data_IF_559819532492
#
_entry.id   IF_559819532492
#
_cell.length_a   1.000
_cell.length_b   1.000
_cell.length_c   1.000
_cell.angle_alpha   90.00
_cell.angle_beta   90.00
_cell.angle_gamma   90.00
#
_symmetry.space_group_name_H-M   'P 1'
#
loop_
_entity.id
_entity.type
_entity.pdbx_description
1 polymer ?
#
# COMPACT_ATOMS: atom_id res chain seq x y z
N UNK A 1 16.26 -9.89 -37.81
CA UNK A 1 16.61 -10.34 -36.59
C UNK A 1 15.76 -10.61 -35.35
N UNK A 2 14.80 -11.68 -35.37
CA UNK A 2 13.77 -11.49 -34.33
C UNK A 2 14.41 -11.38 -33.30
N UNK A 3 13.14 -11.10 -32.80
CA UNK A 3 13.41 -10.15 -30.98
C UNK A 3 13.01 -11.51 -30.47
N UNK A 4 14.15 -11.87 -29.68
CA UNK A 4 13.91 -12.63 -28.79
C UNK A 4 12.72 -12.10 -27.66
N UNK A 5 11.60 -12.44 -27.71
CA UNK A 5 10.54 -12.44 -26.81
C UNK A 5 11.26 -12.64 -25.57
N UNK A 6 11.25 -11.93 -24.34
CA UNK A 6 11.93 -12.43 -23.09
C UNK A 6 10.34 -13.31 -22.85
N UNK A 7 10.19 -14.33 -22.59
CA UNK A 7 8.92 -15.16 -22.14
C UNK A 7 8.91 -14.68 -20.68
N UNK A 8 8.13 -14.41 -19.90
CA UNK A 8 8.23 -13.88 -18.77
C UNK A 8 7.33 -15.02 -17.69
N UNK A 9 7.30 -15.99 -18.24
CA UNK A 9 7.38 -17.31 -17.86
C UNK A 9 5.84 -17.25 -16.58
N UNK A 10 6.04 -18.37 -15.97
CA UNK A 10 4.36 -18.28 -15.37
C UNK A 10 4.39 -17.52 -14.45
N UNK A 11 3.16 -16.59 -14.31
CA UNK A 11 2.84 -15.25 -13.71
C UNK A 11 1.99 -15.61 -12.45
N UNK A 12 2.22 -15.50 -11.27
CA UNK A 12 1.31 -15.26 -10.22
C UNK A 12 0.42 -14.02 -9.91
N UNK A 13 -0.79 -13.33 -10.27
CA UNK A 13 -1.22 -12.36 -9.73
C UNK A 13 -1.75 -12.89 -8.32
N UNK A 14 -1.54 -11.56 -7.38
CA UNK A 14 -1.93 -11.66 -6.24
C UNK A 14 -2.40 -10.31 -5.77
N UNK A 15 -3.70 -10.63 -5.52
CA UNK A 15 -4.98 -9.87 -5.89
C UNK A 15 -5.81 -10.08 -4.61
N UNK A 16 -6.49 -9.30 -4.29
CA UNK A 16 -7.98 -9.67 -3.14
C UNK A 16 -7.16 -8.71 -1.63
N UNK A 17 -6.96 -10.37 -0.82
CA UNK A 17 -6.18 -9.64 0.39
C UNK A 17 -6.70 -9.62 1.86
N UNK A 18 -6.82 -9.34 2.63
CA UNK A 18 -7.82 -8.74 3.64
C UNK A 18 -7.97 -7.49 4.37
N UNK A 19 -7.84 -6.17 3.43
CA UNK A 19 -7.81 -5.19 3.76
C UNK A 19 -8.66 -4.28 3.42
N UNK A 20 -9.22 -3.47 4.11
CA UNK A 20 -10.36 -2.53 3.55
C UNK A 20 -10.83 -2.11 1.86
N UNK A 21 -9.70 -2.80 1.20
CA UNK A 21 -9.31 -1.87 -0.24
C UNK A 21 -9.92 -3.30 -1.41
N UNK A 22 -9.95 -4.66 -0.64
CA UNK A 22 -9.81 -5.59 -1.05
C UNK A 22 -11.34 -5.79 -2.32
N UNK A 23 -12.35 -5.39 -2.75
CA UNK A 23 -12.69 -5.22 -3.86
C UNK A 23 -11.95 -4.23 -4.99
N UNK A 24 -11.56 -3.12 -4.66
CA UNK A 24 -10.62 -2.16 -5.37
C UNK A 24 -9.27 -3.43 -5.86
N UNK A 25 -8.69 -4.04 -5.05
CA UNK A 25 -7.74 -5.30 -5.45
C UNK A 25 -8.02 -6.36 -6.47
N UNK A 26 -9.18 -6.85 -6.03
CA UNK A 26 -10.06 -7.96 -7.30
C UNK A 26 -10.56 -7.44 -8.24
N UNK A 27 -10.65 -5.96 -8.43
CA UNK A 27 -11.38 -5.68 -9.63
C UNK A 27 -9.90 -5.35 -10.67
N UNK A 28 -8.92 -4.47 -10.15
CA UNK A 28 -7.70 -4.24 -10.64
C UNK A 28 -6.71 -5.41 -11.34
N UNK A 29 -6.79 -6.42 -10.18
CA UNK A 29 -5.99 -7.92 -10.71
C UNK A 29 -6.84 -8.57 -11.44
N UNK A 30 -8.27 -8.45 -11.26
CA UNK A 30 -9.11 -9.09 -12.61
C UNK A 30 -8.51 -8.30 -14.00
N UNK A 31 -8.77 -6.98 -14.29
CA UNK A 31 -7.79 -6.71 -15.66
C UNK A 31 -6.60 -6.77 -15.57
N UNK A 32 -5.57 -7.10 -14.61
CA UNK A 32 -4.17 -7.43 -15.24
C UNK A 32 -4.68 -8.64 -15.49
N UNK A 33 -4.93 -9.61 -14.88
CA UNK A 33 -4.91 -10.98 -15.56
C UNK A 33 -5.83 -11.11 -16.90
N UNK A 34 -6.45 -10.57 -17.21
CA UNK A 34 -6.97 -10.60 -18.47
C UNK A 34 -6.21 -10.21 -19.58
N UNK A 35 -5.06 -9.26 -19.12
CA UNK A 35 -4.26 -8.59 -20.37
C UNK A 35 -3.13 -10.12 -20.03
N UNK A 36 -2.87 -9.65 -19.46
CA UNK A 36 -1.61 -10.91 -19.43
C UNK A 36 -2.06 -12.10 -20.03
N UNK A 37 -3.36 -12.72 -19.48
CA UNK A 37 -4.01 -14.17 -20.91
C UNK A 37 -4.01 -13.30 -21.86
N UNK A 38 -4.66 -12.10 -22.29
CA UNK A 38 -4.55 -11.96 -23.78
C UNK A 38 -3.22 -11.61 -24.48
N UNK A 39 -2.36 -11.55 -23.38
CA UNK A 39 -1.03 -10.93 -23.86
C UNK A 39 0.04 -12.80 -24.25
N UNK A 40 -0.89 -13.71 -23.95
CA UNK A 40 -0.82 -14.88 -24.33
C UNK A 40 0.72 -15.55 -23.01
N UNK A 41 0.32 -14.97 -22.39
CA UNK A 41 1.15 -15.03 -20.79
C UNK A 41 0.47 -16.14 -19.67
N UNK A 42 1.46 -17.16 -19.42
CA UNK A 42 0.51 -18.17 -18.65
C UNK A 42 0.64 -17.42 -17.23
N UNK A 43 -0.72 -17.44 -16.59
CA UNK A 43 -1.24 -15.98 -15.55
C UNK A 43 -1.90 -17.10 -14.98
N UNK A 44 -1.75 -16.74 -13.34
CA UNK A 44 -2.64 -17.54 -12.24
C UNK A 44 -2.68 -16.44 -11.41
N UNK A 45 -4.27 -16.86 -10.66
CA UNK A 45 -4.63 -15.78 -9.49
C UNK A 45 -3.63 -16.60 -8.17
N UNK A 46 -3.70 -15.95 -7.00
CA UNK A 46 -3.47 -16.05 -5.94
C UNK A 46 -3.90 -14.93 -5.06
N UNK A 47 -5.39 -15.42 -4.35
CA UNK A 47 -5.82 -14.33 -2.86
C UNK A 47 -5.26 -14.76 -1.94
N UNK A 48 -4.89 -14.14 -0.69
CA UNK A 48 -4.25 -14.56 0.29
C UNK A 48 -5.40 -14.36 1.23
N UNK A 49 -6.33 -14.38 1.23
CA UNK A 49 -7.93 -14.34 2.00
C UNK A 49 -8.50 -15.60 1.96
N UNK A 50 -8.35 -16.35 0.78
CA UNK A 50 -8.62 -17.68 0.13
C UNK A 50 -7.82 -18.78 0.09
N UNK A 51 -6.71 -18.66 -0.04
CA UNK A 51 -5.70 -19.53 -0.65
C UNK A 51 -4.64 -19.25 0.54
N UNK A 52 -4.12 -20.50 1.14
CA UNK A 52 -2.87 -20.99 1.84
C UNK A 52 -1.87 -20.42 1.23
N UNK A 53 -0.56 -19.67 1.94
CA UNK A 53 0.44 -19.30 1.42
C UNK A 53 1.59 -20.52 1.00
N UNK A 54 0.94 -21.54 1.61
CA UNK A 54 1.95 -23.01 0.72
C UNK A 54 1.67 -23.30 -0.59
N UNK A 55 0.39 -22.29 -0.63
CA UNK A 55 0.02 -22.92 -2.02
C UNK A 55 1.03 -22.14 -3.57
N UNK A 56 1.09 -20.79 -2.72
CA UNK A 56 1.86 -19.78 -3.45
C UNK A 56 3.29 -20.36 -3.55
N UNK A 57 3.77 -21.14 -2.34
CA UNK A 57 5.26 -21.27 -2.34
C UNK A 57 4.99 -22.69 -2.85
N UNK A 58 4.56 -23.71 -2.84
CA UNK A 58 4.41 -24.85 -3.92
C UNK A 58 4.84 -24.95 -5.15
N UNK A 59 4.26 -23.75 -5.71
CA UNK A 59 3.91 -23.73 -7.14
C UNK A 59 5.05 -23.09 -7.71
N UNK A 60 5.50 -23.65 -8.84
CA UNK A 60 6.85 -23.09 -9.82
C UNK A 60 5.94 -21.49 -10.41
N UNK A 61 6.12 -20.37 -9.96
CA UNK A 61 6.26 -19.05 -10.26
C UNK A 61 7.36 -18.42 -10.57
N UNK A 62 7.32 -17.89 -12.14
CA UNK A 62 8.81 -16.86 -12.27
C UNK A 62 8.87 -15.70 -12.16
N UNK A 63 7.30 -15.23 -11.84
CA UNK A 63 7.49 -13.95 -11.09
C UNK A 63 5.67 -13.94 -10.52
N UNK A 64 5.82 -12.40 -9.50
CA UNK A 64 4.25 -12.36 -9.28
C UNK A 64 4.12 -10.59 -9.51
N UNK A 65 2.92 -10.56 -10.13
CA UNK A 65 2.78 -9.15 -10.12
C UNK A 65 1.69 -8.65 -8.89
N UNK A 66 2.06 -8.03 -8.34
CA UNK A 66 1.26 -7.47 -6.89
C UNK A 66 0.49 -6.96 -7.18
N UNK A 67 -0.90 -6.75 -6.60
CA UNK A 67 -2.01 -6.11 -7.00
C UNK A 67 -3.05 -5.49 -5.48
N UNK A 68 -2.16 -6.12 -4.32
CA UNK A 68 -2.97 -6.26 -3.26
C UNK A 68 -3.00 -4.72 -2.87
N UNK A 69 -3.88 -3.76 -2.06
CA UNK A 69 -3.69 -2.32 -1.79
C UNK A 69 -3.81 -2.34 0.21
N UNK A 70 -3.43 -1.32 0.59
CA UNK A 70 -3.37 -1.26 1.83
C UNK A 70 -2.53 -2.64 2.75
N UNK A 71 -2.91 -2.66 3.73
CA UNK A 71 -2.63 -3.38 4.75
C UNK A 71 -2.46 -5.01 4.51
N UNK A 72 -1.10 -5.68 4.19
CA UNK A 72 -0.48 -6.53 3.51
C UNK A 72 -0.15 -7.03 2.64
N UNK A 73 -0.59 -5.39 1.37
CA UNK A 73 -0.25 -5.56 0.31
C UNK A 73 0.89 -4.42 0.13
N UNK A 74 0.71 -3.27 0.57
CA UNK A 74 1.86 -1.90 0.26
C UNK A 74 2.57 -1.73 1.65
N UNK A 75 2.67 -2.54 2.86
CA UNK A 75 3.10 -2.16 3.69
C UNK A 75 4.56 -2.94 3.99
N UNK A 76 4.96 -3.73 3.10
CA UNK A 76 6.46 -4.20 3.24
C UNK A 76 5.88 -6.28 3.48
N UNK A 77 4.56 -6.36 3.95
CA UNK A 77 4.66 -7.39 4.41
C UNK A 77 4.68 -9.11 3.41
N UNK A 78 4.04 -8.55 1.96
CA UNK A 78 3.51 -9.66 1.04
C UNK A 78 5.43 -9.16 0.30
N UNK A 79 6.06 -8.25 -0.41
CA UNK A 79 6.95 -8.16 -0.63
C UNK A 79 8.47 -9.03 -0.24
N UNK A 80 7.90 -9.13 1.34
CA UNK A 80 9.01 -9.62 2.36
C UNK A 80 8.59 -11.20 1.99
N UNK A 81 7.60 -11.83 1.77
CA UNK A 81 7.40 -13.02 1.46
C UNK A 81 8.06 -13.34 -0.27
N UNK A 82 7.91 -12.71 -1.10
CA UNK A 82 8.39 -12.58 -2.04
C UNK A 82 9.77 -12.37 -2.33
N UNK A 83 10.31 -11.92 -1.60
CA UNK A 83 11.86 -11.96 -1.68
C UNK A 83 12.34 -13.00 -0.42
N UNK A 84 11.47 -13.74 0.38
CA UNK A 84 12.15 -14.82 1.06
C UNK A 84 11.76 -15.84 0.02
N UNK A 85 10.86 -16.13 -0.25
CA UNK A 85 10.74 -17.46 -1.74
C UNK A 85 11.57 -17.05 -2.87
N UNK A 86 12.44 -16.03 -2.87
CA UNK A 86 13.23 -15.58 -4.15
C UNK A 86 12.53 -15.45 -5.80
N UNK A 87 11.09 -15.07 -4.93
CA UNK A 87 10.05 -14.56 -6.68
C UNK A 87 9.68 -13.04 -7.04
N UNK A 88 10.87 -13.06 -7.96
CA UNK A 88 10.81 -11.94 -8.54
C UNK A 88 9.06 -11.01 -8.36
N UNK A 89 9.39 -9.77 -8.07
CA UNK A 89 7.60 -9.41 -8.18
C UNK A 89 7.82 -7.75 -8.71
N UNK A 90 6.77 -7.54 -8.93
CA UNK A 90 6.62 -6.00 -9.26
C UNK A 90 6.20 -4.47 -8.52
N UNK A 91 6.46 -3.53 -8.15
CA UNK A 91 6.29 -2.78 -7.35
C UNK A 91 7.78 -2.10 -6.37
N UNK A 92 7.46 -1.82 -5.70
CA UNK A 92 9.22 -1.40 -4.67
C UNK A 92 9.17 -2.39 -3.56
N UNK A 93 10.83 -2.46 -3.45
CA UNK A 93 10.60 -3.44 -1.87
C UNK A 93 10.19 -2.97 -1.10
N UNK A 94 10.49 -4.17 0.44
CA UNK A 94 10.18 -4.26 1.93
C UNK A 94 10.17 -2.52 1.93
N UNK A 95 11.31 -2.17 2.08
CA UNK A 95 11.88 -0.93 3.16
C UNK A 95 10.89 0.08 2.32
N UNK A 96 10.69 0.48 1.25
CA UNK A 96 10.52 1.55 0.52
C UNK A 96 8.86 1.36 0.97
N UNK A 97 8.42 0.28 0.69
CA UNK A 97 7.08 -0.24 0.87
C UNK A 97 6.40 0.67 2.35
N UNK A 98 7.20 -0.07 3.53
CA UNK A 98 7.07 -0.13 4.78
C UNK A 98 7.01 1.31 5.34
N UNK A 99 8.33 2.09 4.60
CA UNK A 99 7.75 3.71 5.05
C UNK A 99 6.82 4.43 4.25
N UNK A 100 6.82 4.04 3.22
CA UNK A 100 5.66 4.93 2.82
C UNK A 100 4.44 4.95 2.99
N UNK A 101 3.93 3.22 3.26
CA UNK A 101 2.90 3.69 3.75
C UNK A 101 2.91 4.36 5.08
N UNK A 102 3.75 4.29 6.06
CA UNK A 102 3.69 5.55 7.31
C UNK A 102 3.93 6.31 6.86
N UNK A 103 2.97 7.20 7.15
CA UNK A 103 2.95 8.63 6.55
C UNK A 103 3.67 9.71 7.28
N UNK A 104 3.91 9.46 9.00
CA UNK A 104 5.16 10.15 9.81
C UNK A 104 6.18 9.42 10.06
N UNK A 105 6.42 7.84 9.39
CA UNK A 105 8.07 7.79 8.92
C UNK A 105 7.88 8.38 7.66
N UNK A 106 7.79 8.36 6.83
CA UNK A 106 8.02 9.14 5.45
C UNK A 106 8.05 10.51 5.74
N UNK A 107 7.16 11.55 6.31
CA UNK A 107 7.88 12.79 6.56
C UNK A 107 8.82 12.75 7.04
N UNK A 108 8.94 12.32 8.13
CA UNK A 108 10.55 12.52 9.33
C UNK A 108 11.73 11.79 7.84
N UNK A 109 11.42 10.73 7.19
CA UNK A 109 12.58 10.35 6.11
C UNK A 109 12.71 11.89 5.35
N UNK A 110 12.24 12.44 4.85
CA UNK A 110 12.11 13.45 3.99
C UNK A 110 12.70 14.59 4.57
N UNK A 111 11.96 15.09 5.45
CA UNK A 111 12.94 16.21 6.60
C UNK A 111 14.00 15.92 6.44
N UNK A 112 14.50 14.60 7.04
CA UNK A 112 15.99 14.50 7.08
C UNK A 112 17.13 14.46 6.00
N UNK A 113 16.76 14.19 4.84
CA UNK A 113 17.28 14.59 3.83
C UNK A 113 16.74 16.22 2.51
N UNK A 114 16.10 17.23 3.67
CA UNK A 114 15.90 18.17 2.86
C UNK A 114 14.52 18.85 2.08
N UNK A 115 13.71 17.40 1.88
CA UNK A 115 12.46 17.51 1.06
C UNK A 115 11.45 18.66 1.96
N UNK A 116 11.16 19.17 1.52
CA UNK A 116 10.07 19.68 2.14
C UNK A 116 9.00 19.17 2.19
N UNK A 117 8.65 19.29 3.66
CA UNK A 117 7.16 18.35 3.92
C UNK A 117 6.06 19.43 4.30
N UNK A 118 4.56 19.41 4.33
CA UNK A 118 3.82 20.02 5.33
C UNK A 118 4.00 20.15 6.26
N UNK A 119 3.67 21.10 7.52
CA UNK A 119 3.75 21.49 8.76
C UNK A 119 2.76 20.01 8.92
N UNK A 120 2.93 19.48 10.32
CA UNK A 120 2.12 18.33 10.75
C UNK A 120 2.56 17.76 12.19
N UNK A 121 1.45 17.41 12.73
CA UNK A 121 1.86 16.33 13.96
C UNK A 121 1.44 15.37 14.30
N UNK A 122 1.30 14.60 15.05
CA UNK A 122 0.58 13.19 15.00
C UNK A 122 -0.12 13.51 16.57
N UNK A 123 -1.65 13.39 16.41
CA UNK A 123 -2.41 13.11 17.51
C UNK A 123 -2.86 11.89 18.08
N UNK A 124 -2.46 12.02 19.36
CA UNK A 124 -3.65 10.86 20.23
C UNK A 124 -4.36 11.10 21.01
N UNK A 125 -5.40 10.37 21.60
CA UNK A 125 -6.69 10.68 22.79
C UNK A 125 -5.82 11.42 23.50
N UNK A 126 -4.81 11.42 24.22
CA UNK A 126 -4.29 12.78 25.58
C UNK A 126 -3.62 13.92 24.83
N UNK A 127 -3.50 14.11 23.30
CA UNK A 127 -3.38 15.47 22.61
C UNK A 127 -3.76 16.51 23.21
N UNK A 128 -3.38 17.92 23.11
CA UNK A 128 -4.00 18.99 23.52
C UNK A 128 -4.12 19.37 22.22
N UNK A 129 -5.52 20.04 21.70
CA UNK A 129 -6.06 19.87 20.59
C UNK A 129 -5.87 21.39 20.84
N UNK A 130 -6.23 22.14 21.72
CA UNK A 130 -5.92 23.57 21.39
C UNK A 130 -4.55 23.96 21.48
N UNK A 131 -3.83 23.27 21.41
CA UNK A 131 -2.34 23.76 21.48
C UNK A 131 -1.97 23.37 19.18
N UNK A 132 -2.24 22.31 19.27
CA UNK A 132 -2.41 21.79 18.16
C UNK A 132 -2.86 22.43 16.83
N UNK A 133 -4.54 23.24 16.90
CA UNK A 133 -4.86 24.55 16.78
C UNK A 133 -3.52 25.42 16.50
N UNK A 134 -3.37 26.07 17.65
CA UNK A 134 -2.13 27.55 17.52
C UNK A 134 -1.18 26.77 17.25
N UNK A 135 -0.90 25.47 16.95
CA UNK A 135 0.57 25.83 15.81
C UNK A 135 0.50 25.23 14.82
N UNK A 136 -0.66 24.85 14.16
CA UNK A 136 -0.90 24.27 12.75
C UNK A 136 -1.93 25.03 12.02
N UNK A 137 -2.79 25.84 13.13
CA UNK A 137 -4.02 26.87 12.38
C UNK A 137 -4.68 25.59 12.20
N UNK A 138 -6.26 26.90 11.93
CA UNK A 138 -7.70 26.39 11.97
C UNK A 138 -7.98 25.31 10.82
N UNK A 139 -7.38 25.23 9.48
CA UNK A 139 -7.45 24.60 8.40
C UNK A 139 -6.68 23.39 8.57
N UNK A 140 -7.26 22.43 8.64
CA UNK A 140 -6.64 20.98 9.28
C UNK A 140 -7.14 19.91 8.42
N UNK A 141 -6.27 19.32 7.92
CA UNK A 141 -6.30 17.77 7.70
C UNK A 141 -6.21 16.61 8.21
N UNK A 142 -7.21 15.85 9.01
CA UNK A 142 -6.88 14.66 10.17
C UNK A 142 -6.83 13.56 9.56
N UNK A 143 -5.42 12.32 9.19
CA UNK A 143 -5.67 11.08 8.90
C UNK A 143 -4.89 10.13 9.28
N UNK A 144 -5.28 8.79 9.00
CA UNK A 144 -5.28 7.54 9.91
C UNK A 144 -3.07 7.91 9.52
N UNK A 145 -2.08 7.39 10.23
CA UNK A 145 -0.94 7.43 9.68
C UNK A 145 -0.41 6.18 8.67
N UNK A 146 -1.27 5.20 8.70
CA UNK A 146 -1.19 3.87 8.22
C UNK A 146 -2.11 3.65 7.36
N UNK A 147 -3.32 4.42 6.61
CA UNK A 147 -4.30 3.79 6.07
C UNK A 147 -4.35 4.63 4.46
N UNK A 148 -4.00 3.76 3.28
CA UNK A 148 -4.24 4.46 1.71
C UNK A 148 -5.72 5.09 1.23
N UNK A 149 -5.57 5.35 0.24
CA UNK A 149 -6.87 6.00 -0.73
C UNK A 149 -8.10 6.65 -0.03
N UNK A 150 -7.35 7.46 1.01
CA UNK A 150 -8.47 8.48 1.74
C UNK A 150 -9.35 8.18 2.53
N UNK A 151 -9.34 6.54 2.78
CA UNK A 151 -9.84 6.02 4.21
C UNK A 151 -9.77 6.84 5.43
N UNK A 152 -10.19 7.28 6.19
CA UNK A 152 -10.25 8.01 7.64
C UNK A 152 -9.56 9.24 7.69
N UNK A 153 -10.25 10.05 5.98
CA UNK A 153 -9.30 11.36 6.20
C UNK A 153 -10.52 12.58 6.35
N UNK A 154 -10.32 13.13 7.47
CA UNK A 154 -11.44 14.37 7.64
C UNK A 154 -10.54 15.94 7.13
N UNK A 155 -11.74 16.56 6.50
CA UNK A 155 -11.08 18.44 6.57
C UNK A 155 -12.01 19.02 7.03
N UNK A 156 -10.99 19.11 8.12
CA UNK A 156 -12.14 20.39 9.11
C UNK A 156 -11.61 22.07 9.10
N UNK A 157 -12.45 22.89 8.58
CA UNK A 157 -12.15 24.07 8.20
C UNK A 157 -12.82 25.04 9.65
N UNK A 158 -12.11 25.73 9.94
CA UNK A 158 -12.03 26.41 11.36
C UNK A 158 -11.92 25.89 12.23
N UNK A 159 -11.75 25.02 12.86
CA UNK A 159 -11.17 23.82 13.78
C UNK A 159 -11.36 24.43 15.00
N UNK A 160 -12.01 23.74 15.82
CA UNK A 160 -12.04 24.03 17.67
C UNK A 160 -11.41 23.18 18.03
N UNK A 161 -11.00 22.82 19.45
CA UNK A 161 -10.89 21.83 20.04
C UNK A 161 -12.03 20.69 19.82
N UNK A 162 -12.98 20.41 20.09
CA UNK A 162 -14.31 19.72 19.95
C UNK A 162 -14.01 18.75 18.60
N UNK A 163 -14.41 19.78 17.47
CA UNK A 163 -13.99 19.44 16.05
C UNK A 163 -13.08 18.21 15.89
N UNK A 164 -12.24 18.81 16.12
CA UNK A 164 -10.74 18.08 16.12
C UNK A 164 -10.30 16.77 16.95
N UNK A 165 -11.23 16.81 17.86
CA UNK A 165 -11.13 15.16 19.20
C UNK A 165 -12.25 14.67 18.29
N UNK A 166 -13.53 15.14 17.82
CA UNK A 166 -14.36 13.97 17.20
C UNK A 166 -13.69 13.17 15.62
N UNK A 167 -12.43 13.83 15.04
CA UNK A 167 -12.17 13.59 13.65
C UNK A 167 -11.04 12.41 13.76
#
# INVERSE_FOLDING_TARGET
MASKEKKLGRVVVVMGGTSAEREVSLMSGSGVLKALRDARVDAEVFDPQVQDIEELVSKDYDRAFLILHGKGGEDGVIQGLMEYIKLPYTGSGVFASAISIDKVMTKKVWESIGIPVPRGTTVTADSNMAEIIRLLGKNLIVKPSKEGSSIGLYRINDATPESLSEA
#
